data_IF_352805302530
#
_entry.id   IF_352805302530
#
_cell.length_a   1.000
_cell.length_b   1.000
_cell.length_c   1.000
_cell.angle_alpha   90.00
_cell.angle_beta   90.00
_cell.angle_gamma   90.00
#
_symmetry.space_group_name_H-M   'P 1'
#
loop_
_entity.id
_entity.type
_entity.pdbx_description
1 polymer ?
#
# COMPACT_ATOMS: atom_id res chain seq x y z
N UNK A 1 -34.66 24.20 -10.93
CA UNK A 1 -33.02 24.10 -10.27
C UNK A 1 -33.05 23.01 -9.43
N UNK A 2 -33.61 23.03 -8.44
CA UNK A 2 -34.33 22.22 -7.28
C UNK A 2 -34.60 21.09 -7.87
N UNK A 3 -35.17 20.40 -8.17
CA UNK A 3 -35.88 18.92 -9.10
C UNK A 3 -35.11 18.20 -9.40
N UNK A 4 -33.69 19.21 -10.38
CA UNK A 4 -32.91 18.45 -11.12
C UNK A 4 -31.73 18.16 -10.58
N UNK A 5 -30.97 18.63 -9.59
CA UNK A 5 -30.24 18.42 -8.77
C UNK A 5 -30.47 16.72 -8.03
N UNK A 6 -32.04 17.11 -7.28
CA UNK A 6 -32.48 16.14 -6.73
C UNK A 6 -32.75 14.48 -7.79
N UNK A 7 -32.44 14.90 -8.61
CA UNK A 7 -32.96 13.67 -9.66
C UNK A 7 -31.43 13.03 -10.02
N UNK A 8 -30.50 13.99 -10.35
CA UNK A 8 -29.41 13.61 -10.65
C UNK A 8 -28.50 13.08 -9.46
N UNK A 9 -28.80 13.24 -8.17
CA UNK A 9 -28.38 13.00 -6.85
C UNK A 9 -28.83 11.42 -6.96
N UNK A 10 -30.17 11.63 -6.70
CA UNK A 10 -31.12 9.72 -7.09
C UNK A 10 -30.49 8.86 -7.76
N UNK A 11 -30.10 9.74 -8.78
CA UNK A 11 -29.34 8.59 -10.32
C UNK A 11 -28.15 8.41 -9.57
N UNK A 12 -27.11 8.87 -9.20
CA UNK A 12 -25.54 8.84 -8.20
C UNK A 12 -25.30 7.81 -7.36
N UNK A 13 -26.78 8.30 -6.35
CA UNK A 13 -26.91 7.17 -5.09
C UNK A 13 -27.40 5.76 -5.41
N UNK A 14 -28.21 5.74 -6.24
CA UNK A 14 -28.53 4.08 -6.91
C UNK A 14 -27.41 3.64 -7.56
N UNK A 15 -26.53 4.15 -8.40
CA UNK A 15 -25.36 3.84 -8.81
C UNK A 15 -24.30 3.31 -7.76
N UNK A 16 -23.95 4.40 -6.69
CA UNK A 16 -23.32 4.27 -5.73
C UNK A 16 -23.56 2.77 -4.98
N UNK A 17 -24.97 2.39 -4.58
CA UNK A 17 -25.36 1.29 -4.00
C UNK A 17 -24.78 0.09 -4.98
N UNK A 18 -25.08 0.17 -6.37
CA UNK A 18 -25.48 -0.98 -7.06
C UNK A 18 -23.50 -1.33 -6.87
N UNK A 19 -22.51 -0.48 -7.08
CA UNK A 19 -21.33 -0.56 -7.32
C UNK A 19 -20.46 -0.95 -5.37
N UNK A 20 -21.31 -0.79 -4.50
CA UNK A 20 -21.38 -0.91 -3.53
C UNK A 20 -21.41 -2.43 -2.81
N UNK A 21 -22.70 -2.94 -3.85
CA UNK A 21 -22.75 -4.19 -3.32
C UNK A 21 -22.31 -5.40 -4.06
N UNK A 22 -21.44 -4.48 -5.49
CA UNK A 22 -20.51 -5.40 -5.75
C UNK A 22 -19.27 -5.61 -5.20
N UNK A 23 -18.64 -4.53 -5.09
CA UNK A 23 -17.60 -4.33 -3.44
C UNK A 23 -17.67 -5.32 -2.44
N UNK A 24 -18.67 -5.09 -2.44
CA UNK A 24 -19.54 -6.14 -0.71
C UNK A 24 -18.99 -7.51 -1.29
N UNK A 25 -19.80 -8.03 -2.25
CA UNK A 25 -20.20 -9.30 -2.80
C UNK A 25 -18.02 -9.51 -2.69
N UNK A 26 -17.34 -8.71 -3.12
CA UNK A 26 -16.24 -9.22 -3.72
C UNK A 26 -15.45 -9.14 -2.34
N UNK A 27 -15.55 -8.26 -1.49
CA UNK A 27 -14.95 -8.28 0.29
C UNK A 27 -15.34 -9.76 1.14
N UNK A 28 -16.78 -10.28 0.78
CA UNK A 28 -17.22 -11.48 1.41
C UNK A 28 -16.22 -12.22 0.73
N UNK A 29 -16.25 -12.68 -0.36
CA UNK A 29 -14.89 -13.77 -1.22
C UNK A 29 -13.83 -12.91 -0.67
N UNK A 30 -13.44 -12.14 -0.07
CA UNK A 30 -11.76 -12.12 -0.48
C UNK A 30 -11.26 -11.85 1.25
N UNK A 31 -12.13 -11.56 2.09
CA UNK A 31 -12.27 -11.17 3.11
C UNK A 31 -10.79 -11.32 4.21
N UNK A 32 -10.61 -12.79 4.48
CA UNK A 32 -9.56 -13.35 5.08
C UNK A 32 -8.08 -13.24 4.63
N UNK A 33 -7.76 -12.76 2.97
CA UNK A 33 -6.35 -12.24 2.57
C UNK A 33 -6.80 -11.00 3.07
N UNK A 34 -7.61 -9.79 2.84
CA UNK A 34 -7.52 -8.59 3.84
C UNK A 34 -7.32 -8.34 5.20
N UNK A 35 -7.87 -9.28 5.77
CA UNK A 35 -7.63 -9.47 7.28
C UNK A 35 -6.32 -10.07 7.82
N UNK A 36 -5.66 -10.97 6.66
CA UNK A 36 -4.53 -11.21 7.06
C UNK A 36 -3.46 -10.33 6.75
N UNK A 37 -3.71 -9.73 6.01
CA UNK A 37 -2.73 -8.32 5.53
C UNK A 37 -2.64 -7.75 6.37
N UNK A 38 -3.84 -6.96 6.99
CA UNK A 38 -4.10 -5.77 8.41
C UNK A 38 -3.54 -6.19 9.59
N UNK A 39 -3.68 -7.70 9.92
CA UNK A 39 -3.03 -8.38 10.84
C UNK A 39 -1.49 -8.68 10.75
N UNK A 40 -0.96 -8.72 9.38
CA UNK A 40 0.43 -8.48 9.14
C UNK A 40 1.05 -7.31 9.46
N UNK A 41 0.03 -6.12 8.84
CA UNK A 41 1.03 -4.60 9.31
C UNK A 41 1.00 -4.59 10.60
N UNK A 42 0.04 -4.58 11.49
CA UNK A 42 0.12 -4.78 13.21
C UNK A 42 1.04 -5.35 13.59
N UNK A 43 1.25 -7.09 12.86
CA UNK A 43 2.43 -7.98 13.46
C UNK A 43 4.19 -6.57 13.08
N UNK A 44 3.50 -6.35 11.71
CA UNK A 44 5.36 -5.52 11.70
C UNK A 44 5.08 -4.17 12.52
N UNK A 45 4.20 -3.50 12.85
CA UNK A 45 4.33 -2.47 13.50
C UNK A 45 4.77 -3.03 15.04
N UNK A 46 4.25 -4.13 15.67
CA UNK A 46 5.04 -4.49 16.86
C UNK A 46 6.81 -5.21 16.30
N UNK A 47 7.01 -5.63 15.86
CA UNK A 47 8.35 -6.24 15.27
C UNK A 47 9.31 -4.70 15.15
N UNK A 48 8.52 -3.73 14.47
CA UNK A 48 9.94 -2.71 14.26
C UNK A 48 9.55 -1.77 15.79
N UNK A 49 8.62 -1.84 16.53
CA UNK A 49 8.35 -2.00 18.06
C UNK A 49 9.73 -2.54 19.06
N UNK A 50 9.74 -3.36 18.50
CA UNK A 50 10.48 -4.60 19.20
C UNK A 50 11.78 -4.24 19.29
N UNK A 51 12.37 -3.94 17.97
CA UNK A 51 13.61 -3.57 17.39
C UNK A 51 14.20 -2.30 18.70
N UNK A 52 13.26 -1.45 18.73
CA UNK A 52 13.50 -0.30 19.60
C UNK A 52 13.99 -0.26 21.05
N UNK A 53 13.34 -1.10 21.48
CA UNK A 53 14.15 -1.96 22.33
C UNK A 53 15.24 -2.50 22.89
N UNK A 54 15.88 -3.16 21.42
CA UNK A 54 17.21 -3.76 21.41
C UNK A 54 18.50 -2.53 20.63
N UNK A 55 17.43 -1.18 20.65
CA UNK A 55 18.24 -0.23 20.16
C UNK A 55 19.51 -0.47 21.12
N UNK A 56 20.61 -0.24 20.27
CA UNK A 56 21.91 0.79 20.97
C UNK A 56 22.59 1.58 19.99
N UNK A 57 21.96 3.01 20.40
CA UNK A 57 22.92 4.02 20.03
C UNK A 57 24.28 4.30 19.69
N UNK A 58 24.63 5.17 19.16
CA UNK A 58 26.26 4.56 18.48
C UNK A 58 26.93 5.91 17.95
N UNK A 59 27.63 6.05 17.13
CA UNK A 59 27.66 6.74 16.01
C UNK A 59 27.11 6.34 14.97
N UNK A 60 26.73 8.16 13.88
CA UNK A 60 25.92 7.64 12.69
C UNK A 60 26.77 6.44 11.62
N UNK A 61 26.56 5.67 11.20
CA UNK A 61 27.48 5.42 9.97
C UNK A 61 27.26 6.54 8.51
N UNK A 62 28.61 5.99 8.15
CA UNK A 62 29.44 6.62 7.01
C UNK A 62 28.42 6.47 5.65
N UNK A 63 27.62 7.71 5.58
CA UNK A 63 26.57 8.14 4.46
C UNK A 63 26.94 8.49 2.93
N UNK A 64 26.66 7.73 2.49
CA UNK A 64 27.14 8.77 0.64
C UNK A 64 25.86 9.92 0.18
N UNK A 65 24.75 9.65 0.60
CA UNK A 65 23.59 10.13 0.86
C UNK A 65 23.97 11.49 1.57
N UNK A 66 24.07 11.10 2.92
CA UNK A 66 24.52 12.13 3.74
C UNK A 66 25.52 13.11 3.42
N UNK A 67 26.61 13.15 2.78
CA UNK A 67 27.45 13.42 2.25
C UNK A 67 27.16 14.80 1.17
N UNK A 68 26.24 14.05 0.47
CA UNK A 68 25.54 14.65 -0.68
C UNK A 68 24.84 15.56 -0.66
N UNK A 69 23.60 15.25 0.25
CA UNK A 69 22.57 16.22 0.86
C UNK A 69 22.48 16.58 2.27
N UNK A 70 22.27 17.91 1.79
CA UNK A 70 22.47 19.02 3.69
C UNK A 70 21.24 18.55 4.38
N UNK A 71 21.24 18.57 5.55
CA UNK A 71 20.37 18.10 6.58
C UNK A 71 19.74 19.46 6.33
N UNK A 72 18.38 18.54 6.92
CA UNK A 72 17.15 20.10 7.03
C UNK A 72 17.35 20.39 8.49
N UNK A 73 17.79 19.65 9.59
CA UNK A 73 17.86 19.82 10.44
C UNK A 73 16.04 19.38 11.40
N UNK A 74 16.10 19.50 12.81
CA UNK A 74 15.31 18.45 13.64
C UNK A 74 13.81 19.37 13.26
N UNK A 75 14.30 20.74 13.73
CA UNK A 75 12.47 21.68 13.12
C UNK A 75 11.93 21.52 12.12
N UNK A 76 12.70 20.95 10.69
CA UNK A 76 11.82 20.59 9.64
C UNK A 76 12.00 18.87 8.75
N UNK A 77 12.06 18.34 10.45
CA UNK A 77 11.95 16.62 10.00
C UNK A 77 10.53 16.11 9.62
N UNK A 78 9.61 17.16 10.18
CA UNK A 78 8.08 16.74 9.60
C UNK A 78 7.89 16.80 8.24
N UNK A 79 8.79 17.67 7.18
CA UNK A 79 8.06 17.75 6.04
C UNK A 79 8.73 16.55 5.28
N UNK A 80 9.21 15.43 5.50
CA UNK A 80 9.31 14.26 4.89
C UNK A 80 7.62 13.36 5.79
N UNK A 81 7.73 13.61 6.34
CA UNK A 81 6.09 12.64 6.83
C UNK A 81 4.90 13.38 6.28
N UNK A 82 5.06 14.92 5.76
CA UNK A 82 3.69 15.41 5.55
C UNK A 82 3.97 15.28 4.04
N UNK A 83 4.99 14.62 3.00
CA UNK A 83 4.39 14.34 1.86
C UNK A 83 4.66 12.82 1.54
N UNK A 84 4.86 11.98 2.19
CA UNK A 84 4.31 10.96 2.84
C UNK A 84 2.67 10.82 3.22
N UNK A 85 2.63 11.41 4.32
CA UNK A 85 0.76 11.31 4.20
C UNK A 85 0.15 11.86 3.05
N UNK A 86 0.94 13.02 2.18
CA UNK A 86 0.15 13.05 1.03
C UNK A 86 0.07 12.11 0.23
N UNK A 87 1.05 11.41 -0.20
CA UNK A 87 1.14 10.10 -1.10
C UNK A 87 0.14 9.45 -0.46
N UNK A 88 0.00 8.84 0.69
CA UNK A 88 -0.89 8.04 1.40
C UNK A 88 -1.90 8.28 0.90
N UNK A 89 -2.42 9.55 1.91
CA UNK A 89 -3.93 9.82 1.21
C UNK A 89 -4.36 9.92 0.04
N UNK A 90 -3.36 10.39 -0.84
CA UNK A 90 -4.37 10.74 -2.08
C UNK A 90 -4.35 9.42 -2.93
N UNK A 91 -3.46 8.37 -2.20
CA UNK A 91 -3.79 6.69 -3.32
C UNK A 91 -4.71 6.51 -2.41
N UNK A 92 -5.44 6.50 -1.55
CA UNK A 92 -6.38 6.25 -0.49
C UNK A 92 -7.45 6.40 -0.96
N UNK A 93 -7.47 7.72 -1.17
CA UNK A 93 -8.79 8.36 -2.16
C UNK A 93 -8.76 7.97 -3.29
N UNK A 94 -7.96 7.67 -4.05
CA UNK A 94 -7.94 7.25 -5.91
C UNK A 94 -8.57 5.89 -5.59
N UNK A 95 -8.11 5.03 -4.30
CA UNK A 95 -8.78 3.45 -4.43
C UNK A 95 -10.40 3.43 -4.20
N UNK A 96 -10.89 4.52 -3.84
CA UNK A 96 -12.65 4.90 -3.52
C UNK A 96 -13.14 5.51 -5.00
N UNK A 97 -11.96 6.42 -6.25
CA UNK A 97 -12.64 6.69 -7.51
C UNK A 97 -13.10 5.72 -8.09
N UNK A 98 -13.82 4.52 -7.97
CA UNK A 98 -14.61 3.35 -8.92
C UNK A 98 -16.08 4.23 -8.33
N UNK A 99 -16.08 4.56 -6.66
CA UNK A 99 -17.25 4.73 -6.70
C UNK A 99 -18.06 6.11 -7.26
N UNK A 100 -17.13 7.05 -7.23
CA UNK A 100 -17.57 8.12 -7.58
C UNK A 100 -17.62 8.61 -9.28
N UNK A 101 -16.64 7.84 -9.99
CA UNK A 101 -16.32 8.16 -11.28
C UNK A 101 -16.19 6.59 -12.20
N UNK A 102 -17.41 6.19 -12.85
CA UNK A 102 -17.52 5.24 -13.39
C UNK A 102 -16.65 4.63 -14.39
N UNK A 103 -15.47 3.75 -13.35
CA UNK A 103 -14.28 2.93 -14.33
C UNK A 103 -14.53 2.00 -14.14
N UNK A 104 -15.19 1.00 -15.00
CA UNK A 104 -15.18 -0.52 -15.24
C UNK A 104 -14.09 -1.88 -15.27
N UNK A 105 -12.63 -0.61 -14.54
CA UNK A 105 -11.74 -1.66 -14.72
C UNK A 105 -11.11 -1.56 -13.85
N UNK A 106 -11.66 -1.02 -12.39
CA UNK A 106 -10.82 -1.30 -11.28
C UNK A 106 -12.15 -1.24 -9.61
N UNK A 107 -11.79 -2.84 -9.28
CA UNK A 107 -12.66 -2.71 -7.91
C UNK A 107 -11.66 -2.31 -6.83
N UNK A 108 -11.92 -1.59 -5.92
CA UNK A 108 -11.30 -1.79 -4.97
C UNK A 108 -10.97 -2.35 -3.83
N UNK A 109 -11.84 -3.41 -3.23
CA UNK A 109 -11.05 -4.72 -2.74
C UNK A 109 -10.20 -5.30 -3.49
N UNK A 110 -10.36 -5.38 -4.75
CA UNK A 110 -9.10 -6.13 -5.58
C UNK A 110 -7.59 -5.30 -5.90
N UNK A 111 -7.90 -4.10 -5.71
CA UNK A 111 -6.33 -3.28 -5.57
C UNK A 111 -6.09 -4.00 -4.21
N UNK A 112 -6.79 -3.63 -2.73
CA UNK A 112 -6.06 -3.59 -1.72
C UNK A 112 -5.62 -5.25 -1.37
N UNK A 113 -6.20 -6.36 -1.57
CA UNK A 113 -5.85 -7.45 -1.99
C UNK A 113 -4.08 -7.91 -2.16
N UNK A 114 -4.29 -6.63 -3.65
CA UNK A 114 -3.13 -7.18 -3.86
C UNK A 114 -1.65 -6.23 -3.20
N UNK A 115 -1.94 -4.97 -2.96
CA UNK A 115 -1.54 -3.99 -2.55
C UNK A 115 -0.94 -4.67 -0.83
N UNK A 116 -1.87 -5.03 -0.01
CA UNK A 116 -1.59 -6.32 0.84
C UNK A 116 -0.57 -7.17 0.50
N UNK A 117 -0.84 -7.75 0.04
CA UNK A 117 0.37 -8.73 -0.80
C UNK A 117 1.50 -8.16 -0.87
N UNK A 118 1.61 -7.16 -1.26
CA UNK A 118 2.76 -6.68 -1.80
C UNK A 118 3.78 -6.37 -0.36
N UNK A 119 2.99 -5.50 0.26
CA UNK A 119 3.44 -4.53 1.58
C UNK A 119 3.98 -6.28 2.43
N UNK A 120 2.89 -7.31 2.92
CA UNK A 120 3.47 -8.22 3.50
C UNK A 120 4.26 -9.19 3.12
N UNK A 121 4.61 -9.15 1.59
CA UNK A 121 6.10 -9.96 1.41
C UNK A 121 7.22 -8.81 1.66
N UNK A 122 6.88 -7.76 1.21
CA UNK A 122 7.95 -6.48 1.56
C UNK A 122 8.69 -6.54 2.79
N UNK A 123 7.20 -6.44 3.46
CA UNK A 123 7.79 -6.07 5.22
C UNK A 123 8.04 -7.59 5.75
N UNK A 124 7.62 -9.08 5.49
CA UNK A 124 8.17 -9.75 6.15
C UNK A 124 9.96 -9.81 5.61
N UNK A 125 10.48 -9.63 4.45
CA UNK A 125 12.27 -9.37 4.25
C UNK A 125 12.31 -8.58 5.10
N UNK A 126 11.87 -7.20 5.29
CA UNK A 126 12.07 -6.01 6.19
C UNK A 126 12.28 -6.64 7.54
N UNK A 127 11.79 -7.05 7.96
CA UNK A 127 11.40 -8.67 9.43
C UNK A 127 12.64 -8.62 9.70
N UNK A 128 12.93 -9.89 8.87
CA UNK A 128 14.17 -10.42 8.78
C UNK A 128 15.29 -10.17 8.71
N UNK A 129 15.42 -8.88 7.54
CA UNK A 129 16.52 -8.04 7.93
C UNK A 129 16.95 -7.16 8.98
N UNK A 130 15.85 -6.38 9.48
CA UNK A 130 16.68 -5.76 10.84
C UNK A 130 16.81 -6.34 11.87
N UNK A 131 15.86 -7.60 12.13
CA UNK A 131 16.50 -8.40 13.30
C UNK A 131 17.93 -9.15 13.08
N UNK A 132 18.33 -9.52 11.66
CA UNK A 132 19.75 -10.08 11.53
C UNK A 132 20.36 -9.29 12.11
N UNK A 133 20.51 -8.10 11.60
CA UNK A 133 21.37 -6.87 11.95
C UNK A 133 20.66 -5.58 12.44
N UNK A 134 21.62 -5.27 13.58
CA UNK A 134 21.17 -3.74 14.58
C UNK A 134 22.13 -2.80 14.27
N UNK A 135 21.65 -1.99 13.46
CA UNK A 135 22.82 -0.64 13.12
C UNK A 135 22.09 0.41 14.03
N UNK A 136 22.97 1.90 14.31
CA UNK A 136 22.74 2.52 14.89
C UNK A 136 21.94 3.25 14.14
N UNK A 137 20.81 4.23 14.71
CA UNK A 137 19.35 4.81 14.18
C UNK A 137 20.20 6.25 13.74
N UNK A 138 20.14 6.60 12.68
CA UNK A 138 20.70 8.04 11.97
C UNK A 138 19.56 9.14 12.55
N UNK A 139 18.34 9.07 13.05
CA UNK A 139 17.42 10.33 13.68
C UNK A 139 17.91 10.54 14.65
N UNK A 140 17.86 12.08 14.97
CA UNK A 140 18.19 12.94 15.64
C UNK A 140 17.57 12.19 17.25
N UNK A 141 16.52 12.09 17.52
CA UNK A 141 16.19 11.73 18.72
C UNK A 141 16.93 10.18 19.60
N UNK A 142 17.33 9.47 18.03
CA UNK A 142 18.05 8.34 18.86
C UNK A 142 19.61 8.10 19.03
N UNK A 143 20.23 9.42 18.64
CA UNK A 143 21.83 9.79 18.59
C UNK A 143 22.03 9.55 20.11
N UNK A 144 23.21 9.15 20.52
CA UNK A 144 23.63 9.11 21.70
C UNK A 144 23.19 10.53 22.79
N UNK A 145 23.25 10.39 23.84
CA UNK A 145 22.47 11.67 24.63
C UNK A 145 21.17 11.95 24.76
N UNK A 146 20.40 11.45 24.07
CA UNK A 146 19.27 11.66 23.91
C UNK A 146 18.43 11.02 24.36
N UNK A 147 17.23 11.51 24.98
CA UNK A 147 15.99 10.41 25.95
C UNK A 147 15.64 9.29 25.84
N UNK A 148 15.00 9.74 23.93
CA UNK A 148 13.88 8.78 23.69
C UNK A 148 15.19 7.61 22.62
N UNK A 149 16.78 7.84 22.94
CA UNK A 149 17.55 6.89 22.27
C UNK A 149 16.88 5.18 22.69
N UNK A 150 16.93 5.20 24.02
CA UNK A 150 16.61 4.02 24.66
C UNK A 150 15.26 4.15 24.97
N UNK A 151 14.42 2.72 25.10
CA UNK A 151 13.30 2.52 25.68
C UNK A 151 13.62 1.82 26.90
N UNK A 152 13.31 1.84 27.95
CA UNK A 152 13.58 0.89 29.08
C UNK A 152 12.96 -0.71 29.12
N UNK A 153 13.74 -1.52 29.15
CA UNK A 153 13.09 -2.81 28.91
C UNK A 153 11.17 -2.94 29.08
N UNK A 154 10.26 -3.71 28.42
CA UNK A 154 8.84 -3.28 29.21
C UNK A 154 9.11 -4.36 29.96
N UNK A 155 8.27 -4.13 31.46
CA UNK A 155 7.64 -4.74 32.67
C UNK A 155 6.69 -6.10 32.24
N UNK A 156 5.76 -5.32 30.89
CA UNK A 156 4.78 -6.79 30.55
C UNK A 156 5.00 -6.68 29.05
N UNK A 157 4.27 -7.88 28.59
CA UNK A 157 4.30 -7.73 27.15
C UNK A 157 3.10 -7.29 26.37
N UNK A 158 2.11 -7.14 27.59
CA UNK A 158 1.39 -6.14 27.53
C UNK A 158 1.54 -4.61 26.94
N UNK A 159 2.85 -4.15 27.37
CA UNK A 159 3.04 -2.95 26.56
C UNK A 159 3.69 -2.85 25.32
N UNK A 160 4.44 -4.44 24.86
CA UNK A 160 4.78 -4.33 23.83
C UNK A 160 3.68 -4.57 22.59
N UNK A 161 2.59 -5.35 23.04
CA UNK A 161 1.28 -5.57 22.42
C UNK A 161 0.32 -4.06 22.22
N UNK A 162 0.55 -3.16 22.91
CA UNK A 162 -0.54 -2.35 23.39
C UNK A 162 0.20 -0.82 22.62
N UNK A 163 0.98 -0.86 21.25
CA UNK A 163 1.84 0.00 20.90
C UNK A 163 0.76 1.17 20.96
N UNK A 164 1.05 2.04 21.80
CA UNK A 164 1.04 3.73 21.07
C UNK A 164 1.40 3.85 19.94
N UNK A 165 0.36 3.64 18.80
CA UNK A 165 0.47 3.71 17.46
C UNK A 165 1.38 5.34 17.31
N UNK A 166 0.88 6.19 17.87
CA UNK A 166 1.40 7.47 17.29
C UNK A 166 2.42 7.52 17.89
N UNK A 167 3.27 7.32 18.67
CA UNK A 167 4.56 7.06 19.24
C UNK A 167 5.67 6.06 18.62
N UNK A 168 5.05 5.21 18.29
CA UNK A 168 5.92 3.87 17.57
C UNK A 168 6.05 4.53 16.33
N UNK A 169 4.73 5.17 15.84
CA UNK A 169 5.36 5.19 14.55
C UNK A 169 6.35 6.54 14.01
N UNK A 170 6.25 7.33 14.97
CA UNK A 170 7.01 8.91 15.10
C UNK A 170 8.56 8.80 14.98
N UNK A 171 8.45 8.15 16.82
CA UNK A 171 9.63 7.96 17.49
C UNK A 171 10.22 6.53 17.96
N UNK A 172 10.09 5.29 16.37
CA UNK A 172 10.87 4.77 16.51
C UNK A 172 12.22 4.34 16.25
N UNK A 173 12.90 3.75 16.98
CA UNK A 173 14.66 4.00 16.75
C UNK A 173 15.18 2.64 15.91
N UNK A 174 16.13 2.52 15.31
CA UNK A 174 16.85 1.43 15.09
C UNK A 174 17.05 1.65 13.21
N UNK A 175 17.89 1.70 12.91
CA UNK A 175 17.73 1.84 11.16
C UNK A 175 17.01 1.37 9.90
N UNK A 176 15.97 0.11 10.74
CA UNK A 176 15.29 -0.40 9.92
C UNK A 176 14.95 -0.96 8.72
N UNK A 177 16.39 -1.47 8.20
CA UNK A 177 16.65 -2.02 6.69
C UNK A 177 15.37 -2.93 6.26
N UNK A 178 14.66 -2.31 4.89
CA UNK A 178 14.91 -1.15 3.99
C UNK A 178 13.51 -0.31 4.49
N UNK A 179 13.62 0.83 4.12
CA UNK A 179 12.92 2.18 4.84
C UNK A 179 10.89 1.99 4.53
N UNK A 180 10.03 1.33 5.48
CA UNK A 180 8.81 1.71 5.13
C UNK A 180 8.04 2.92 4.55
N UNK A 181 8.17 4.15 4.73
CA UNK A 181 8.09 4.75 3.86
C UNK A 181 8.28 4.77 2.40
N UNK A 182 9.00 4.43 1.81
CA UNK A 182 9.35 3.73 0.68
C UNK A 182 8.75 2.70 0.19
N UNK A 183 9.12 1.73 0.81
CA UNK A 183 7.69 0.71 0.75
C UNK A 183 6.53 0.72 0.53
N UNK A 184 5.84 1.66 0.77
CA UNK A 184 4.49 2.36 0.74
C UNK A 184 4.17 3.00 -0.47
N UNK A 185 5.42 4.00 -0.28
CA UNK A 185 5.38 5.02 -1.68
C UNK A 185 5.26 4.33 -3.04
N UNK A 186 6.23 3.43 -2.89
CA UNK A 186 6.56 2.94 -4.16
C UNK A 186 5.21 1.82 -4.56
N UNK A 187 4.98 0.90 -4.13
CA UNK A 187 4.34 -0.16 -3.80
C UNK A 187 2.84 0.79 -4.25
N UNK A 188 2.44 2.03 -3.96
CA UNK A 188 1.01 2.71 -3.52
C UNK A 188 1.25 3.71 -5.44
N UNK A 189 2.55 4.22 -6.13
CA UNK A 189 2.99 4.48 -6.89
C UNK A 189 2.77 4.14 -8.04
N UNK A 190 3.49 2.59 -7.73
CA UNK A 190 3.09 1.36 -9.03
C UNK A 190 2.30 1.30 -8.98
N UNK A 191 0.95 0.66 -8.08
CA UNK A 191 0.08 0.15 -8.52
C UNK A 191 -0.80 1.61 -9.05
N UNK A 192 -0.64 2.53 -9.05
CA UNK A 192 -1.48 3.84 -9.89
C UNK A 192 -0.71 3.46 -10.99
N UNK A 193 0.32 3.52 -11.49
CA UNK A 193 0.78 3.09 -12.48
C UNK A 193 0.44 2.84 -13.52
N UNK A 194 0.38 0.91 -13.08
CA UNK A 194 -0.65 0.15 -13.46
C UNK A 194 -1.63 -0.02 -14.22
N UNK A 195 -3.03 0.68 -13.17
CA UNK A 195 -4.28 0.83 -13.25
C UNK A 195 -4.78 2.11 -13.30
N UNK A 196 -4.20 3.07 -12.72
CA UNK A 196 -4.38 4.49 -12.91
C UNK A 196 -4.81 5.10 -14.69
N UNK A 197 -5.15 5.77 -15.23
CA UNK A 197 -5.46 6.56 -16.72
C UNK A 197 -4.40 7.39 -16.58
N UNK A 198 -4.65 8.90 -16.38
CA UNK A 198 -4.04 10.20 -15.95
C UNK A 198 -2.78 9.73 -16.07
N UNK A 199 -2.15 10.18 -17.06
CA UNK A 199 -0.44 10.54 -17.40
C UNK A 199 0.38 10.87 -16.54
N UNK A 200 -0.59 12.33 -16.24
CA UNK A 200 -0.01 13.82 -15.31
C UNK A 200 0.15 12.86 -14.20
N UNK A 201 -0.75 12.63 -13.53
CA UNK A 201 -0.77 11.71 -11.78
C UNK A 201 0.24 10.63 -12.25
N UNK A 202 0.66 9.91 -13.20
CA UNK A 202 1.40 8.75 -13.33
C UNK A 202 3.12 9.21 -12.95
N UNK A 203 2.78 10.82 -13.71
CA UNK A 203 4.46 11.28 -13.72
C UNK A 203 4.24 11.92 -12.14
N UNK A 204 3.49 12.76 -11.82
CA UNK A 204 3.54 13.21 -10.38
C UNK A 204 3.84 12.35 -9.63
N UNK A 205 3.19 11.24 -9.56
CA UNK A 205 3.57 10.14 -8.63
C UNK A 205 4.50 9.63 -8.65
N UNK A 206 5.77 9.62 -9.41
CA UNK A 206 6.93 9.25 -9.70
C UNK A 206 7.72 10.05 -9.27
N UNK A 207 7.31 11.55 -9.81
CA UNK A 207 8.35 12.28 -9.23
C UNK A 207 8.33 12.84 -7.73
N UNK A 208 6.85 12.84 -6.87
CA UNK A 208 6.67 12.91 -5.29
C UNK A 208 7.64 11.08 -4.74
N UNK A 209 8.11 10.49 -5.14
CA UNK A 209 8.80 9.39 -5.04
C UNK A 209 9.94 9.59 -4.88
N UNK A 210 10.72 10.04 -5.59
CA UNK A 210 12.04 10.17 -5.79
C UNK A 210 12.30 11.24 -4.28
N UNK A 211 11.02 12.87 -4.88
CA UNK A 211 11.26 13.90 -3.86
C UNK A 211 11.38 13.09 -2.26
N UNK A 212 10.36 11.95 -1.91
CA UNK A 212 10.14 11.36 -1.07
C UNK A 212 11.48 10.53 -0.68
N UNK A 213 12.21 10.48 -1.12
CA UNK A 213 13.32 9.55 -1.12
C UNK A 213 14.47 10.40 -0.70
N UNK A 214 14.51 11.77 -1.15
CA UNK A 214 15.88 12.38 -1.27
C UNK A 214 15.23 13.36 -0.06
N UNK A 215 14.32 13.88 0.26
CA UNK A 215 13.89 14.05 1.85
C UNK A 215 14.05 13.05 3.24
N UNK A 216 13.73 11.94 2.63
CA UNK A 216 14.07 11.03 4.13
C UNK A 216 15.39 11.19 4.26
N UNK A 217 16.13 11.15 3.53
CA UNK A 217 17.71 11.03 3.81
C UNK A 217 18.35 12.74 4.18
N UNK A 218 17.74 13.74 3.68
CA UNK A 218 17.75 14.86 4.04
C UNK A 218 17.65 15.53 5.63
N UNK A 219 16.35 14.81 6.07
CA UNK A 219 15.58 14.15 7.68
C UNK A 219 16.34 13.36 8.32
N UNK A 220 17.47 12.46 7.53
CA UNK A 220 18.19 12.19 8.96
C UNK A 220 17.14 10.77 9.43
N UNK A 221 16.51 10.32 8.91
CA UNK A 221 15.40 9.37 9.38
C UNK A 221 16.11 7.70 8.85
N UNK A 222 16.69 7.91 7.38
CA UNK A 222 16.72 6.73 7.16
C UNK A 222 18.15 6.73 6.21
N UNK A 223 18.93 5.88 6.04
CA UNK A 223 20.34 5.87 5.57
C UNK A 223 19.96 5.41 3.90
N UNK A 224 21.18 5.78 2.98
CA UNK A 224 21.04 5.69 1.59
C UNK A 224 20.45 4.57 1.25
N UNK A 225 21.11 3.17 2.20
CA UNK A 225 21.21 2.04 1.75
C UNK A 225 19.46 1.35 1.73
N UNK A 226 18.77 1.91 3.05
CA UNK A 226 17.36 2.00 3.49
C UNK A 226 16.85 2.09 2.13
N UNK A 227 16.63 3.53 0.97
CA UNK A 227 16.38 4.06 0.39
C UNK A 227 16.46 2.86 -1.17
N UNK A 228 17.36 2.47 -1.24
CA UNK A 228 18.11 2.17 -2.32
C UNK A 228 18.17 0.33 -2.25
N UNK A 229 18.26 -0.38 -0.96
CA UNK A 229 17.31 -1.53 -1.18
C UNK A 229 15.74 -1.40 -1.25
N UNK A 230 14.99 -0.24 -1.17
CA UNK A 230 13.50 -0.08 -1.09
C UNK A 230 13.44 -0.31 -2.38
N UNK A 231 13.68 0.36 -2.94
CA UNK A 231 13.94 0.92 -4.55
C UNK A 231 13.62 -0.61 -5.64
N UNK A 232 15.30 -1.56 -5.44
CA UNK A 232 15.36 -2.66 -5.86
C UNK A 232 14.17 -3.79 -5.19
N UNK A 233 14.30 -3.98 -4.00
CA UNK A 233 13.14 -4.74 -3.20
C UNK A 233 11.69 -4.62 -3.38
N UNK A 234 11.02 -3.33 -3.58
CA UNK A 234 9.75 -3.30 -3.77
C UNK A 234 9.74 -4.00 -5.53
N UNK A 235 10.37 -2.78 -6.07
CA UNK A 235 10.34 -3.57 -7.81
C UNK A 235 10.24 -5.10 -8.09
N UNK A 236 11.13 -5.61 -7.38
CA UNK A 236 11.27 -7.34 -7.83
C UNK A 236 10.45 -7.89 -7.09
N UNK A 237 9.75 -8.02 -6.11
CA UNK A 237 8.65 -8.74 -5.45
C UNK A 237 7.48 -8.31 -5.92
N UNK A 238 7.12 -7.05 -6.32
CA UNK A 238 6.00 -6.54 -7.15
C UNK A 238 6.35 -7.72 -8.25
N UNK A 239 6.74 -7.58 -9.45
CA UNK A 239 7.11 -8.23 -10.49
C UNK A 239 6.87 -9.60 -10.09
N UNK A 240 7.66 -10.39 -9.15
CA UNK A 240 7.41 -11.80 -8.80
C UNK A 240 5.90 -12.06 -8.56
N UNK A 241 5.28 -11.32 -7.41
CA UNK A 241 3.83 -11.50 -7.36
C UNK A 241 3.04 -11.10 -8.59
N UNK A 242 3.36 -10.41 -9.30
CA UNK A 242 2.33 -10.08 -10.39
C UNK A 242 2.63 -10.99 -11.26
N UNK A 243 3.72 -11.94 -11.75
CA UNK A 243 3.90 -12.79 -12.15
C UNK A 243 3.48 -14.11 -11.84
N UNK A 244 2.96 -13.98 -10.45
CA UNK A 244 2.85 -15.45 -9.84
C UNK A 244 0.94 -15.43 -9.72
N UNK A 245 0.41 -14.42 -9.99
CA UNK A 245 -0.84 -13.87 -10.02
C UNK A 245 -1.22 -14.53 -11.41
N UNK A 246 -0.85 -14.18 -12.06
CA UNK A 246 -1.03 -14.11 -13.59
C UNK A 246 -1.19 -15.62 -13.70
N UNK A 247 0.23 -16.11 -13.59
CA UNK A 247 0.20 -18.13 -13.58
C UNK A 247 -1.21 -18.77 -12.97
N UNK A 248 -1.30 -18.09 -11.58
CA UNK A 248 -2.75 -18.78 -10.91
C UNK A 248 -3.97 -18.27 -12.15
N UNK A 249 -4.09 -16.75 -12.54
CA UNK A 249 -5.22 -16.93 -12.96
C UNK A 249 -5.46 -17.89 -14.63
N UNK A 250 -3.82 -17.88 -15.13
CA UNK A 250 -3.84 -18.94 -16.24
C UNK A 250 -3.55 -20.26 -16.02
N UNK A 251 -3.89 -20.77 -15.03
CA UNK A 251 -3.77 -22.20 -14.93
C UNK A 251 -5.19 -22.74 -15.01
N UNK A 252 -5.54 -23.05 -16.00
CA UNK A 252 -7.13 -23.57 -15.54
C UNK A 252 -6.63 -24.91 -14.55
N UNK A 253 -7.21 -25.29 -13.15
CA UNK A 253 -7.50 -26.78 -12.69
C UNK A 253 -7.23 -27.34 -13.57
N UNK A 254 -5.68 -28.21 -13.66
CA UNK A 254 -5.35 -29.52 -14.51
C UNK A 254 -5.56 -30.67 -13.52
N UNK A 255 -6.45 -31.17 -13.50
CA UNK A 255 -7.36 -32.48 -12.81
C UNK A 255 -9.09 -32.36 -13.25
N UNK A 256 -8.65 -33.41 -14.52
CA UNK A 256 -9.61 -34.67 -15.17
C UNK A 256 -10.97 -33.55 -15.66
N UNK A 257 -10.86 -33.70 -16.83
CA UNK A 257 -12.02 -33.78 -17.83
C UNK A 257 -12.60 -32.53 -18.69
N UNK A 258 -13.42 -32.12 -19.54
CA UNK A 258 -13.58 -31.12 -20.13
C UNK A 258 -15.34 -31.21 -20.26
N UNK A 259 -16.24 -30.13 -19.42
CA UNK A 259 -17.41 -29.89 -19.72
C UNK A 259 -17.94 -28.63 -19.05
N UNK A 260 -18.28 -27.58 -20.29
CA UNK A 260 -19.34 -26.99 -19.21
C UNK A 260 -18.72 -25.40 -18.14
N UNK A 261 -18.59 -24.36 -18.72
CA UNK A 261 -18.88 -23.43 -18.12
C UNK A 261 -19.85 -22.35 -19.33
N UNK A 262 -21.49 -21.97 -18.96
CA UNK A 262 -22.15 -21.74 -19.96
C UNK A 262 -21.40 -20.21 -20.89
N UNK A 263 -21.70 -20.40 -22.01
CA UNK A 263 -21.73 -18.72 -22.67
C UNK A 263 -22.71 -18.16 -22.73
N UNK A 264 -23.38 -17.66 -21.30
CA UNK A 264 -24.96 -16.63 -20.84
C UNK A 264 -25.14 -15.66 -21.55
N UNK A 265 -24.27 -15.15 -21.86
CA UNK A 265 -23.87 -13.66 -21.79
C UNK A 265 -23.42 -13.57 -23.56
N UNK A 266 -23.43 -13.81 -24.46
CA UNK A 266 -22.80 -13.89 -25.75
C UNK A 266 -24.00 -14.28 -26.31
N UNK A 267 -24.54 -15.05 -26.13
CA UNK A 267 -26.48 -15.79 -27.02
C UNK A 267 -27.23 -14.67 -26.54
N UNK A 268 -27.24 -14.62 -25.57
CA UNK A 268 -28.47 -13.81 -25.30
C UNK A 268 -28.50 -12.16 -25.50
N UNK A 269 -27.48 -11.64 -25.76
CA UNK A 269 -27.26 -10.53 -26.99
C UNK A 269 -27.86 -10.43 -28.72
N UNK A 270 -27.46 -11.76 -28.81
CA UNK A 270 -28.04 -12.18 -30.40
C UNK A 270 -29.21 -12.52 -30.47
N UNK A 271 -29.90 -13.24 -29.59
CA UNK A 271 -31.61 -13.31 -29.32
C UNK A 271 -32.10 -12.41 -28.70
N UNK A 272 -31.89 -11.29 -28.50
CA UNK A 272 -32.47 -9.71 -28.41
C UNK A 272 -32.54 -8.96 -29.48
N UNK A 273 -31.61 -9.15 -30.53
CA UNK A 273 -31.95 -8.37 -31.93
C UNK A 273 -32.36 -9.57 -33.02
N UNK A 274 -32.80 -10.60 -32.89
CA UNK A 274 -33.72 -11.17 -33.63
C UNK A 274 -35.14 -11.38 -33.57
N UNK A 275 -35.43 -11.10 -32.58
CA UNK A 275 -36.70 -11.46 -32.40
C UNK A 275 -37.98 -11.11 -30.99
N UNK A 276 -37.81 -9.93 -32.23
CA UNK A 276 -39.49 -8.96 -32.00
C UNK A 276 -40.87 -10.00 -32.77
N UNK A 277 -41.56 -10.44 -32.02
CA UNK A 277 -42.87 -10.76 -32.63
C UNK A 277 -43.65 -9.20 -32.96
N UNK A 278 -44.77 -9.47 -34.46
CA UNK A 278 -45.97 -10.04 -34.22
C UNK A 278 -46.27 -9.48 -35.63
N UNK A 279 -46.69 -10.60 -36.39
CA UNK A 279 -48.16 -11.03 -36.07
C UNK A 279 -49.10 -10.29 -37.21
N UNK A 280 -50.25 -11.18 -37.26
CA UNK A 280 -51.59 -10.49 -38.44
C UNK A 280 -50.97 -11.33 -39.45
N UNK A 281 -52.41 -12.49 -40.45
CA UNK A 281 -53.74 -11.95 -39.64
C UNK A 281 -54.35 -13.42 -40.35
N UNK A 282 -56.20 -13.70 -40.14
CA UNK A 282 -57.18 -14.64 -40.53
C UNK A 282 -57.12 -15.10 -42.11
#
# INVERSE_FOLDING_TARGET
>A
MTVHLAREASKLWRKMCVEASIEVSLLAGSWKYILAGVVFQYIHGVAAQGIHYLHRPGPTLQDTGYFLLQELGEDKAYVSETVFSLIFFSFVLWTFHPFVYQSKRIYTVLIWCRVLAYLVACQFLRIITFYSTHLPGPNYHCREGSKLAKMPPPERLVEVLLMNFSKGVNYGCGDLIFSSHMIFSLVFTRTYHRYGMARFIKISAWLLCVIQSILILASRKHYTVDVVVAWYTVNLVTFFIDRKLAELRERPSGIMSPSLLPLSSKEEFQRLVNGNYVGITH
#
